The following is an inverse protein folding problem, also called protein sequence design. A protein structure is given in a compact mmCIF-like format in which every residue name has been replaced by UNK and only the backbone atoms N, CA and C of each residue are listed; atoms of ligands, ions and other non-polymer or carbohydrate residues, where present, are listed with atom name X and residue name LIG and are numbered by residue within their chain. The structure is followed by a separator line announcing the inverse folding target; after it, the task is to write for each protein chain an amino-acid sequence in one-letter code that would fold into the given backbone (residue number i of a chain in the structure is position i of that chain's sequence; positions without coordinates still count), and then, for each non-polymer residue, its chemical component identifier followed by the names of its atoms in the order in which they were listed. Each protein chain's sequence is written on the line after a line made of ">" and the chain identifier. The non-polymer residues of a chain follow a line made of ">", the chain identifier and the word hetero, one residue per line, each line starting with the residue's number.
data_IF_569973299409
#
_entry.id   IF_569973299409
#
_cell.length_a   1.000
_cell.length_b   1.000
_cell.length_c   1.000
_cell.angle_alpha   90.00
_cell.angle_beta   90.00
_cell.angle_gamma   90.00
#
_symmetry.space_group_name_H-M   'P 1'
#
loop_
_entity.id
_entity.type
_entity.pdbx_description
1 polymer ?
#
# COMPACT_ATOMS: atom_id res chain seq x y z
N UNK A 1 25.77 -0.84 -76.94
CA UNK A 1 26.37 -0.23 -75.89
C UNK A 1 25.92 0.81 -75.61
N UNK A 2 25.21 0.72 -74.40
CA UNK A 2 24.16 2.26 -73.83
C UNK A 2 25.83 2.91 -73.28
N UNK A 3 25.26 4.37 -73.83
CA UNK A 3 26.49 5.85 -74.05
C UNK A 3 25.83 5.68 -72.35
N UNK A 4 26.58 5.86 -71.10
CA UNK A 4 26.24 6.54 -70.31
C UNK A 4 26.90 8.11 -70.56
N UNK A 5 25.83 8.89 -70.42
CA UNK A 5 26.47 10.28 -70.30
C UNK A 5 27.11 10.39 -68.84
N UNK A 6 28.62 11.11 -68.97
CA UNK A 6 29.00 12.09 -67.95
C UNK A 6 27.83 13.05 -67.27
N UNK A 7 28.02 13.64 -66.58
CA UNK A 7 27.32 14.39 -65.47
C UNK A 7 28.10 15.63 -66.14
N UNK A 8 27.59 16.61 -66.56
CA UNK A 8 28.56 18.24 -66.45
C UNK A 8 28.58 18.27 -65.20
N UNK A 9 29.69 19.64 -65.42
CA UNK A 9 29.94 20.09 -63.89
C UNK A 9 28.94 21.10 -62.84
N UNK A 10 28.18 21.28 -63.73
CA UNK A 10 26.95 22.36 -63.13
C UNK A 10 25.74 21.25 -62.45
N UNK A 11 25.81 19.99 -63.02
CA UNK A 11 24.44 18.62 -63.25
C UNK A 11 25.45 18.12 -61.75
N UNK A 12 26.57 18.03 -61.38
CA UNK A 12 27.47 17.33 -59.92
C UNK A 12 27.36 18.71 -59.00
N UNK A 13 27.54 19.78 -58.91
CA UNK A 13 27.17 21.02 -58.52
C UNK A 13 25.98 20.79 -58.04
N UNK A 14 25.07 21.23 -58.67
CA UNK A 14 23.42 20.64 -58.18
C UNK A 14 22.66 19.26 -57.31
N UNK A 15 23.64 18.43 -57.70
CA UNK A 15 23.50 17.38 -56.97
C UNK A 15 24.18 17.73 -55.73
N UNK A 16 24.83 17.86 -55.48
CA UNK A 16 26.27 17.95 -54.09
C UNK A 16 25.31 19.06 -53.64
N UNK A 17 24.87 20.21 -53.99
CA UNK A 17 23.82 21.21 -53.21
C UNK A 17 22.68 20.61 -52.70
N UNK A 18 21.95 19.12 -53.96
CA UNK A 18 20.81 18.51 -53.56
C UNK A 18 21.11 17.24 -52.03
N UNK A 19 22.20 17.03 -51.71
CA UNK A 19 22.80 16.05 -51.15
C UNK A 19 23.01 16.58 -50.14
N UNK A 20 23.57 17.97 -49.71
CA UNK A 20 23.75 19.03 -48.65
C UNK A 20 22.91 18.95 -47.81
N UNK A 21 21.76 19.64 -48.63
CA UNK A 21 20.51 19.67 -48.11
C UNK A 21 19.85 18.93 -47.23
N UNK A 22 20.00 17.72 -47.60
CA UNK A 22 19.50 16.06 -47.35
C UNK A 22 19.57 16.00 -46.34
N UNK A 23 21.17 16.01 -46.15
CA UNK A 23 22.02 15.42 -44.68
C UNK A 23 21.96 16.54 -43.55
N UNK A 24 21.65 18.41 -44.14
CA UNK A 24 20.90 18.99 -43.22
C UNK A 24 20.06 18.86 -42.59
N UNK A 25 18.48 17.81 -43.35
CA UNK A 25 17.36 17.96 -43.42
C UNK A 25 17.18 16.53 -42.21
N UNK A 26 17.70 15.28 -42.52
CA UNK A 26 18.07 14.11 -41.80
C UNK A 26 18.84 14.54 -40.50
N UNK A 27 20.00 15.30 -40.39
CA UNK A 27 20.41 15.40 -39.38
C UNK A 27 19.44 16.38 -38.57
N UNK A 28 18.78 17.24 -38.70
CA UNK A 28 17.76 18.05 -38.05
C UNK A 28 16.52 17.20 -37.38
N UNK A 29 15.88 16.49 -38.35
CA UNK A 29 15.10 15.36 -37.89
C UNK A 29 15.77 14.48 -36.71
N UNK A 30 16.87 14.06 -37.09
CA UNK A 30 17.35 13.11 -35.53
C UNK A 30 17.94 13.48 -34.86
N UNK A 31 18.16 14.89 -34.44
CA UNK A 31 18.16 15.68 -33.55
C UNK A 31 16.75 16.13 -32.55
N UNK A 32 15.84 16.69 -33.55
CA UNK A 32 14.64 16.17 -32.89
C UNK A 32 13.94 14.92 -31.65
N UNK A 33 14.68 14.05 -32.36
CA UNK A 33 14.28 12.54 -31.80
C UNK A 33 14.98 12.35 -31.00
N UNK A 34 15.99 13.17 -30.12
CA UNK A 34 16.45 12.80 -29.35
C UNK A 34 18.45 11.97 -30.19
N UNK A 35 18.38 11.77 -31.13
CA UNK A 35 19.12 11.39 -31.77
C UNK A 35 20.94 12.06 -32.11
N UNK A 36 21.88 12.37 -31.99
CA UNK A 36 23.11 12.97 -32.05
C UNK A 36 23.30 12.82 -33.33
N UNK A 37 23.46 13.80 -34.13
CA UNK A 37 23.62 14.01 -35.59
C UNK A 37 24.24 15.18 -36.08
N UNK A 38 24.74 14.92 -37.12
CA UNK A 38 25.20 16.65 -37.63
C UNK A 38 24.95 16.29 -39.08
N UNK A 39 24.68 17.75 -39.82
CA UNK A 39 25.02 17.63 -40.91
C UNK A 39 26.05 17.33 -42.03
N UNK A 40 27.35 17.03 -41.18
CA UNK A 40 28.23 16.83 -41.72
C UNK A 40 29.02 15.61 -41.58
N UNK A 41 27.75 14.76 -40.86
CA UNK A 41 27.43 13.32 -41.09
C UNK A 41 27.16 12.92 -42.52
N UNK A 42 28.19 11.69 -43.30
CA UNK A 42 27.22 11.23 -44.72
C UNK A 42 26.18 10.33 -44.47
N UNK A 43 25.51 10.80 -45.55
CA UNK A 43 24.44 9.94 -46.02
C UNK A 43 24.03 8.57 -45.40
N UNK A 44 24.84 8.20 -45.25
CA UNK A 44 25.02 6.00 -44.50
C UNK A 44 24.68 6.36 -43.28
N UNK A 45 25.88 7.25 -42.66
CA UNK A 45 25.73 7.52 -41.30
C UNK A 45 24.90 8.21 -40.89
N UNK A 46 23.74 9.00 -41.19
CA UNK A 46 22.67 9.40 -40.75
C UNK A 46 21.19 8.39 -41.06
N UNK A 47 21.43 7.56 -42.10
CA UNK A 47 20.81 6.29 -42.55
C UNK A 47 20.87 5.34 -41.44
N UNK A 48 22.08 5.10 -40.74
CA UNK A 48 22.33 4.25 -39.83
C UNK A 48 21.46 4.47 -38.85
N UNK A 49 21.99 5.81 -37.95
CA UNK A 49 21.06 6.59 -37.08
C UNK A 49 20.03 6.46 -37.05
N UNK A 50 19.56 6.39 -38.04
CA UNK A 50 17.36 6.24 -38.45
C UNK A 50 17.52 5.11 -37.42
N UNK A 51 17.83 4.15 -37.51
CA UNK A 51 18.00 2.58 -37.05
C UNK A 51 18.14 2.71 -35.60
N UNK A 52 18.56 4.24 -34.82
CA UNK A 52 18.53 4.44 -33.18
C UNK A 52 17.46 5.03 -32.90
N UNK A 53 16.57 5.63 -34.10
CA UNK A 53 15.86 6.16 -33.78
C UNK A 53 15.02 5.13 -33.32
N UNK A 54 15.01 4.36 -31.91
CA UNK A 54 13.60 3.58 -31.73
C UNK A 54 12.38 3.85 -31.60
N UNK A 55 11.81 3.13 -31.33
CA UNK A 55 10.30 3.69 -30.86
C UNK A 55 10.26 4.51 -29.40
N UNK A 56 11.56 5.59 -29.50
CA UNK A 56 11.18 6.69 -28.37
C UNK A 56 9.46 6.86 -28.27
N UNK A 57 8.35 6.52 -27.71
CA UNK A 57 7.37 7.03 -27.26
C UNK A 57 7.37 8.38 -27.20
N UNK A 58 6.90 8.85 -27.76
CA UNK A 58 7.16 10.46 -28.59
C UNK A 58 6.15 10.92 -27.53
N UNK A 59 6.94 11.62 -26.10
CA UNK A 59 6.17 12.15 -25.14
C UNK A 59 5.04 11.28 -24.56
N UNK A 60 5.01 9.85 -24.51
CA UNK A 60 3.93 9.40 -23.71
C UNK A 60 4.06 9.21 -22.28
N UNK A 61 3.03 9.69 -21.93
CA UNK A 61 3.17 9.26 -20.24
C UNK A 61 2.24 8.72 -19.78
N UNK A 62 2.46 7.46 -18.66
CA UNK A 62 1.80 6.47 -18.19
C UNK A 62 1.32 6.87 -16.96
N UNK A 63 0.02 6.72 -15.96
CA UNK A 63 -0.49 7.14 -15.08
C UNK A 63 -1.37 6.24 -14.24
N UNK A 64 -1.35 5.29 -12.96
CA UNK A 64 -1.44 4.27 -12.05
C UNK A 64 -2.36 4.94 -11.26
N UNK A 65 -3.37 4.52 -11.17
CA UNK A 65 -4.58 5.23 -9.83
C UNK A 65 -5.30 4.03 -9.41
N UNK A 66 -5.19 4.42 -8.36
CA UNK A 66 -7.03 3.30 -7.72
C UNK A 66 -7.76 3.85 -7.19
N UNK A 67 -8.74 3.67 -6.72
CA UNK A 67 -10.01 3.72 -5.95
C UNK A 67 -10.38 3.65 -4.99
N UNK A 68 -9.00 2.74 -4.06
CA UNK A 68 -9.33 2.46 -2.93
C UNK A 68 -7.21 2.23 -2.80
N UNK A 69 -7.14 2.37 -1.53
CA UNK A 69 -5.70 2.24 -1.03
C UNK A 69 -5.49 1.02 -0.21
N UNK A 70 -6.50 0.67 0.77
CA UNK A 70 -7.05 -0.13 1.45
C UNK A 70 -7.86 -1.20 1.49
N UNK A 71 -7.41 -2.41 1.36
CA UNK A 71 -8.79 -3.55 1.00
C UNK A 71 -8.50 -4.18 2.40
N UNK A 72 -10.23 -4.58 2.74
CA UNK A 72 -10.09 -5.70 3.55
C UNK A 72 -10.43 -7.23 2.39
N UNK A 73 -9.80 -8.23 3.02
CA UNK A 73 -10.55 -9.55 2.67
C UNK A 73 -11.39 -10.08 3.28
N UNK A 74 -11.82 -10.15 4.27
CA UNK A 74 -12.47 -10.27 5.49
C UNK A 74 -14.09 -9.60 4.67
N UNK A 75 -14.18 -8.64 4.03
CA UNK A 75 -15.39 -7.78 4.12
C UNK A 75 -15.43 -7.88 1.91
N UNK A 76 -14.35 -8.94 1.74
CA UNK A 76 -14.71 -9.07 0.11
C UNK A 76 -14.14 -8.03 -0.51
N UNK A 77 -13.78 -7.06 -0.39
CA UNK A 77 -13.30 -5.65 -0.99
C UNK A 77 -12.56 -6.06 -2.00
N UNK A 78 -12.58 -5.27 -3.25
CA UNK A 78 -11.92 -5.05 -4.09
C UNK A 78 -11.86 -3.35 -4.18
N UNK A 79 -10.79 -3.19 -5.36
CA UNK A 79 -10.44 -1.98 -6.19
C UNK A 79 -10.39 -1.54 -7.31
N UNK A 80 -10.93 -0.73 -8.04
CA UNK A 80 -10.57 -0.54 -9.77
C UNK A 80 -9.50 -0.24 -9.40
N UNK A 81 -8.62 -0.65 -10.64
CA UNK A 81 -7.45 -0.06 -10.89
C UNK A 81 -7.84 0.87 -12.49
N UNK A 82 -6.35 2.09 -12.41
CA UNK A 82 -6.96 2.82 -13.92
C UNK A 82 -5.91 3.27 -14.39
N UNK A 83 -5.33 2.42 -14.97
CA UNK A 83 -4.18 3.19 -15.93
C UNK A 83 -4.53 3.97 -17.01
N UNK A 84 -3.88 5.07 -17.29
CA UNK A 84 -4.05 6.43 -18.28
C UNK A 84 -2.87 6.61 -19.08
N UNK A 85 -2.83 6.29 -20.61
CA UNK A 85 -1.34 6.53 -21.32
C UNK A 85 -2.02 8.21 -22.22
N UNK A 86 -1.18 8.97 -22.02
CA UNK A 86 -1.62 9.94 -22.86
C UNK A 86 -0.57 10.15 -23.49
N UNK A 87 -0.36 10.91 -24.94
CA UNK A 87 0.24 11.55 -25.47
C UNK A 87 1.11 12.67 -24.95
N UNK A 88 1.95 13.25 -25.88
CA UNK A 88 2.62 14.51 -25.26
C UNK A 88 2.12 15.96 -25.07
N UNK A 89 0.79 15.65 -25.92
CA UNK A 89 0.19 17.02 -25.81
C UNK A 89 -1.23 16.81 -24.61
N UNK A 90 -1.01 15.86 -23.98
CA UNK A 90 -2.69 15.49 -23.14
C UNK A 90 -3.56 14.57 -23.51
N UNK A 91 -3.22 14.43 -24.79
CA UNK A 91 -4.71 13.49 -25.31
C UNK A 91 -4.55 12.32 -24.90
N UNK A 92 -5.49 10.95 -25.08
CA UNK A 92 -5.55 9.93 -24.57
C UNK A 92 -5.11 9.53 -25.54
N UNK A 93 -4.14 7.86 -25.33
CA UNK A 93 -3.93 7.26 -26.47
C UNK A 93 -4.50 5.83 -27.16
N UNK A 94 -5.46 5.55 -27.44
CA UNK A 94 -6.31 4.39 -27.77
C UNK A 94 -5.51 3.43 -28.72
N UNK A 95 -5.91 2.33 -28.33
CA UNK A 95 -5.24 0.88 -28.94
C UNK A 95 -4.18 0.19 -28.35
N UNK A 96 -4.13 0.84 -27.22
CA UNK A 96 -2.74 0.42 -27.04
C UNK A 96 -2.90 -0.43 -25.36
N UNK A 97 -1.76 -1.75 -25.70
CA UNK A 97 -1.94 -3.20 -24.68
C UNK A 97 -1.42 -2.43 -23.35
N UNK A 98 -2.16 -2.25 -21.84
CA UNK A 98 -1.65 -2.14 -20.82
C UNK A 98 -1.45 -3.79 -20.02
N UNK A 99 -0.44 -3.87 -19.49
CA UNK A 99 -0.58 -5.15 -18.51
C UNK A 99 -0.38 -5.03 -17.29
N UNK A 100 -1.71 -5.38 -16.67
CA UNK A 100 -1.80 -5.21 -15.28
C UNK A 100 -0.69 -6.10 -14.51
N UNK A 101 0.07 -6.20 -13.50
CA UNK A 101 0.49 -6.92 -12.30
C UNK A 101 0.55 -6.66 -11.42
N UNK A 102 0.16 -7.71 -10.27
CA UNK A 102 0.04 -7.97 -8.56
C UNK A 102 0.96 -8.28 -8.40
N UNK A 103 2.22 -8.06 -7.48
CA UNK A 103 3.61 -8.44 -6.76
C UNK A 103 4.35 -9.34 -7.80
N UNK A 104 4.07 -8.52 -9.14
CA UNK A 104 4.74 -9.88 -10.63
C UNK A 104 3.83 -10.26 -11.07
N UNK A 105 2.59 -11.04 -10.54
CA UNK A 105 1.59 -12.05 -10.53
C UNK A 105 1.23 -11.23 -11.73
N UNK A 106 0.73 -11.55 -13.13
CA UNK A 106 -0.22 -10.93 -14.18
C UNK A 106 -1.55 -11.41 -13.40
N UNK A 107 -2.52 -9.90 -13.58
CA UNK A 107 -3.62 -10.01 -13.01
C UNK A 107 -4.56 -9.63 -14.53
N UNK A 108 -3.95 -8.91 -15.54
CA UNK A 108 -4.91 -8.64 -16.63
C UNK A 108 -4.19 -8.09 -17.72
N UNK A 109 -4.43 -8.20 -19.13
CA UNK A 109 -4.07 -7.31 -20.46
C UNK A 109 -5.39 -6.52 -20.51
N UNK A 110 -5.58 -5.20 -20.76
CA UNK A 110 -6.50 -4.11 -21.04
C UNK A 110 -5.92 -3.12 -22.22
N UNK A 111 -6.53 -3.29 -23.59
CA UNK A 111 -6.71 -2.43 -24.62
C UNK A 111 -7.05 -0.57 -24.15
N UNK A 112 -6.34 0.65 -24.07
CA UNK A 112 -6.51 1.53 -23.66
C UNK A 112 -7.83 1.58 -24.92
N UNK A 113 -9.01 2.46 -24.36
CA UNK A 113 -10.47 3.23 -25.07
C UNK A 113 -9.72 4.77 -25.62
N UNK A 114 -10.62 5.18 -26.28
CA UNK A 114 -10.21 6.67 -26.98
C UNK A 114 -9.94 7.35 -26.63
N UNK A 115 -10.11 7.50 -24.86
CA UNK A 115 -9.69 8.78 -24.00
C UNK A 115 -8.13 8.17 -23.37
N UNK A 116 -7.98 7.19 -24.14
CA UNK A 116 -6.52 6.54 -23.62
C UNK A 116 -6.41 5.83 -22.00
N UNK A 117 -7.51 5.14 -21.95
CA UNK A 117 -7.77 4.57 -20.54
C UNK A 117 -7.69 3.08 -20.18
N UNK A 118 -7.38 2.67 -19.36
CA UNK A 118 -7.51 0.60 -19.64
C UNK A 118 -7.95 0.56 -18.42
N UNK A 119 -8.83 -0.13 -17.46
CA UNK A 119 -9.08 -0.46 -15.96
C UNK A 119 -9.55 -2.04 -15.95
N UNK A 120 -8.84 -2.47 -14.41
CA UNK A 120 -9.02 -3.73 -14.19
C UNK A 120 -9.30 -3.62 -12.73
N UNK A 121 -9.87 -4.65 -12.03
CA UNK A 121 -10.47 -4.70 -10.24
C UNK A 121 -9.27 -5.87 -10.26
N UNK A 122 -8.76 -5.48 -9.03
CA UNK A 122 -7.90 -6.31 -8.20
C UNK A 122 -9.09 -6.93 -6.89
N UNK A 123 -8.89 -7.99 -6.65
CA UNK A 123 -9.51 -8.49 -5.22
C UNK A 123 -8.80 -9.00 -4.00
N UNK A 124 -9.20 -7.79 -3.29
CA UNK A 124 -8.15 -8.57 -1.48
C UNK A 124 -7.95 -10.14 -1.80
N UNK A 125 -6.87 -10.07 -1.38
CA UNK A 125 -6.51 -11.80 -1.15
C UNK A 125 -6.05 -11.29 0.73
N UNK A 126 -6.17 -10.59 0.90
CA UNK A 126 -5.59 -10.65 2.51
C UNK A 126 -3.64 -10.89 2.89
N UNK A 127 -3.50 -10.53 1.42
CA UNK A 127 -1.56 -10.97 1.70
C UNK A 127 -0.88 -9.69 2.26
N UNK A 128 -1.24 -8.99 2.56
CA UNK A 128 -0.33 -7.28 3.48
C UNK A 128 0.13 -6.21 2.23
N UNK A 129 1.08 -5.72 1.97
CA UNK A 129 1.40 -4.67 0.66
C UNK A 129 1.56 -5.44 -0.16
N UNK A 130 1.07 -4.87 -1.45
CA UNK A 130 0.50 -5.25 -2.57
C UNK A 130 1.11 -4.52 -3.62
N UNK A 131 2.09 -4.55 -4.34
CA UNK A 131 2.44 -3.82 -6.08
C UNK A 131 1.89 -4.02 -6.83
N UNK A 132 0.76 -2.59 -7.17
CA UNK A 132 0.32 -3.16 -8.53
C UNK A 132 1.32 -2.45 -9.50
N UNK A 133 1.23 -3.11 -10.83
CA UNK A 133 2.49 -2.34 -11.83
C UNK A 133 1.07 -2.32 -12.74
N UNK A 134 1.17 -1.41 -13.99
CA UNK A 134 0.68 -1.29 -15.04
C UNK A 134 2.32 -0.72 -16.18
N UNK A 135 2.23 -1.50 -16.93
CA UNK A 135 3.15 -1.47 -18.27
C UNK A 135 2.80 -1.42 -19.48
N UNK A 136 3.01 -0.27 -20.29
CA UNK A 136 2.99 -0.23 -21.29
C UNK A 136 3.78 0.50 -22.36
N UNK A 137 4.23 -0.35 -23.74
CA UNK A 137 5.26 -0.34 -24.43
C UNK A 137 6.61 -0.48 -23.11
N UNK A 138 7.20 0.69 -23.03
CA UNK A 138 8.28 0.56 -22.05
C UNK A 138 8.35 1.71 -20.88
N UNK A 139 7.27 1.73 -21.16
CA UNK A 139 6.49 2.74 -19.57
C UNK A 139 6.51 1.54 -18.33
N UNK A 140 6.37 1.99 -17.44
CA UNK A 140 6.24 1.25 -16.26
C UNK A 140 5.45 2.11 -14.66
N UNK A 141 4.25 2.17 -14.66
CA UNK A 141 3.87 2.97 -13.57
C UNK A 141 3.29 1.65 -12.25
N UNK A 142 3.67 2.16 -11.24
CA UNK A 142 3.61 1.82 -9.80
C UNK A 142 2.75 2.17 -8.85
N UNK A 143 1.64 1.17 -8.03
CA UNK A 143 0.64 1.86 -7.20
C UNK A 143 0.86 0.66 -6.13
N UNK A 144 1.34 1.46 -4.72
CA UNK A 144 0.54 0.52 -3.28
C UNK A 144 -0.60 0.34 -2.95
N UNK A 145 -1.25 -1.22 -2.86
CA UNK A 145 -2.50 -0.97 -1.71
C UNK A 145 -1.77 -1.90 -0.80
N UNK A 146 -2.07 -1.20 0.59
CA UNK A 146 -2.80 -2.05 1.73
C UNK A 146 -3.55 -3.55 1.57
N UNK A 147 -3.35 -4.22 1.83
CA UNK A 147 -4.13 -5.44 1.31
C UNK A 147 -4.22 -6.42 2.41
N UNK A 148 -5.46 -5.64 3.61
CA UNK A 148 -5.33 -6.63 4.77
C UNK A 148 -6.01 -7.91 4.81
N UNK A 149 -5.95 -9.00 5.60
CA UNK A 149 -6.85 -10.18 6.13
C UNK A 149 -8.24 -8.95 6.65
N UNK A 150 -7.92 -8.40 7.67
CA UNK A 150 -9.78 -7.42 7.86
C UNK A 150 -8.55 -5.54 7.84
N UNK A 151 -10.01 -4.87 7.76
CA UNK A 151 -9.82 -3.50 8.30
C UNK A 151 -11.16 -3.04 8.28
N UNK A 152 -11.64 -2.29 9.16
CA UNK A 152 -12.83 -2.22 9.73
C UNK A 152 -12.67 -0.71 10.32
N UNK A 153 -13.85 0.54 9.66
CA UNK A 153 -13.48 2.07 10.47
C UNK A 153 -14.31 2.39 10.94
N UNK A 154 -15.33 0.97 11.29
CA UNK A 154 -16.68 1.41 12.39
C UNK A 154 -16.44 1.62 13.24
N UNK A 155 -17.09 2.53 14.40
CA UNK A 155 -16.64 2.57 16.16
C UNK A 155 -17.35 2.08 16.67
N UNK A 156 -16.89 1.21 17.90
CA UNK A 156 -17.78 0.81 18.60
C UNK A 156 -17.39 1.57 19.93
N UNK A 157 -18.15 1.35 20.28
CA UNK A 157 -18.38 2.17 21.59
C UNK A 157 -19.03 1.93 22.84
N UNK A 158 -18.41 1.59 23.87
CA UNK A 158 -19.03 0.89 25.22
C UNK A 158 -19.71 2.36 26.29
N UNK A 159 -20.15 2.28 26.95
CA UNK A 159 -20.43 3.36 27.88
C UNK A 159 -21.09 2.16 29.51
N UNK A 160 -19.62 2.81 30.94
CA UNK A 160 -20.63 1.44 31.96
C UNK A 160 -20.84 2.78 32.66
N UNK A 161 -22.24 2.29 33.48
CA UNK A 161 -22.65 3.69 34.87
C UNK A 161 -22.34 3.08 36.11
N UNK A 162 -22.13 1.94 35.86
CA UNK A 162 -21.60 1.03 37.43
C UNK A 162 -20.81 0.16 37.64
N UNK A 163 -19.82 0.81 36.83
CA UNK A 163 -18.11 0.09 37.19
C UNK A 163 -18.32 -1.62 36.59
N UNK A 164 -19.30 -2.17 35.83
CA UNK A 164 -19.33 -3.19 35.13
C UNK A 164 -18.22 -3.64 34.22
N UNK A 165 -17.75 -4.65 33.81
CA UNK A 165 -16.81 -5.13 33.48
C UNK A 165 -17.50 -5.63 31.96
N UNK A 166 -17.17 -5.13 30.66
CA UNK A 166 -17.95 -5.61 29.26
C UNK A 166 -16.95 -6.07 28.75
N UNK A 167 -16.92 -7.22 27.88
CA UNK A 167 -16.31 -7.71 27.07
C UNK A 167 -16.73 -7.49 25.78
N UNK A 168 -16.25 -7.18 24.09
CA UNK A 168 -17.28 -7.19 23.17
C UNK A 168 -16.30 -8.04 22.34
N UNK A 169 -16.82 -8.88 21.59
CA UNK A 169 -16.07 -9.82 20.98
C UNK A 169 -16.69 -9.63 19.09
N UNK A 170 -16.85 -8.36 18.85
CA UNK A 170 -17.41 -8.00 17.43
C UNK A 170 -15.94 -8.34 16.39
N UNK A 171 -14.70 -8.76 16.61
CA UNK A 171 -13.72 -8.46 16.32
C UNK A 171 -12.77 -9.97 16.23
N UNK A 172 -13.39 -10.61 15.30
CA UNK A 172 -12.72 -12.07 15.34
C UNK A 172 -10.98 -11.98 14.10
N UNK A 173 -10.17 -12.81 14.28
CA UNK A 173 -8.98 -12.35 13.67
C UNK A 173 -8.51 -13.56 13.41
N UNK A 174 -7.53 -14.24 12.18
CA UNK A 174 -6.80 -15.00 12.61
C UNK A 174 -5.43 -14.15 11.95
N UNK A 175 -4.34 -14.39 13.33
CA UNK A 175 -3.26 -13.96 13.20
C UNK A 175 -2.32 -15.28 12.13
N UNK A 176 -1.53 -14.85 11.60
CA UNK A 176 -0.69 -15.25 10.31
C UNK A 176 0.99 -15.35 11.29
N UNK A 177 1.64 -15.75 10.62
CA UNK A 177 2.98 -16.34 11.81
C UNK A 177 3.71 -14.77 11.96
N UNK A 178 3.73 -13.57 10.94
CA UNK A 178 3.97 -12.29 10.86
C UNK A 178 2.56 -11.46 10.26
N UNK A 179 2.84 -10.59 11.49
CA UNK A 179 1.70 -9.46 10.89
C UNK A 179 1.66 -8.18 11.77
N UNK A 180 0.97 -7.32 11.20
CA UNK A 180 0.88 -6.17 12.16
C UNK A 180 -1.17 -6.10 12.47
N UNK A 181 -0.86 -5.99 14.21
CA UNK A 181 -2.56 -5.37 14.33
C UNK A 181 -2.35 -4.24 14.78
N UNK A 182 -3.14 -3.02 14.24
CA UNK A 182 -3.41 -1.69 14.61
C UNK A 182 -4.84 -1.76 14.89
N UNK A 183 -5.31 -0.51 16.17
CA UNK A 183 -6.47 0.24 15.85
C UNK A 183 -6.27 1.67 16.70
N UNK A 184 -7.72 2.05 16.83
CA UNK A 184 -7.47 3.47 17.58
C UNK A 184 -8.18 3.48 19.09
N UNK A 185 -8.11 4.01 20.14
CA UNK A 185 -8.84 4.06 21.22
C UNK A 185 -8.95 5.49 21.61
N UNK A 186 -9.68 4.90 21.92
CA UNK A 186 -10.66 6.71 23.01
C UNK A 186 -11.03 6.53 24.39
N UNK A 187 -10.98 7.14 25.55
CA UNK A 187 -11.46 6.87 26.55
C UNK A 187 -11.63 8.69 27.05
N UNK A 188 -12.88 8.44 28.11
CA UNK A 188 -13.20 9.62 28.26
C UNK A 188 -11.77 9.98 29.55
N UNK A 189 -11.76 11.25 30.00
CA UNK A 189 -10.95 11.11 30.98
C UNK A 189 -11.86 11.58 32.26
N UNK A 190 -13.14 11.19 32.58
CA UNK A 190 -14.32 11.37 33.57
C UNK A 190 -13.96 10.73 34.83
N UNK A 191 -13.07 9.72 35.11
CA UNK A 191 -12.32 9.54 36.19
C UNK A 191 -10.77 8.88 36.37
N UNK A 192 -9.97 9.20 37.03
CA UNK A 192 -8.87 8.95 37.07
C UNK A 192 -8.41 7.66 38.11
N UNK A 193 -9.53 7.03 37.95
CA UNK A 193 -9.21 5.85 38.81
C UNK A 193 -9.82 4.39 38.17
N UNK A 194 -10.14 4.98 36.74
CA UNK A 194 -10.44 3.91 35.65
C UNK A 194 -9.52 3.17 34.65
N UNK A 195 -9.55 2.13 34.56
CA UNK A 195 -8.84 1.35 33.55
C UNK A 195 -9.66 1.11 32.35
N UNK A 196 -8.58 1.38 31.51
CA UNK A 196 -9.64 1.18 30.23
C UNK A 196 -8.58 -0.07 29.68
N UNK A 197 -9.51 -1.66 29.57
CA UNK A 197 -8.06 -2.27 28.91
C UNK A 197 -8.89 -2.83 28.04
N UNK A 198 -7.43 -2.92 26.99
CA UNK A 198 -8.06 -3.48 25.43
C UNK A 198 -7.47 -4.69 25.25
N UNK A 199 -7.77 -6.11 24.52
CA UNK A 199 -6.96 -7.27 24.96
C UNK A 199 -7.05 -7.49 23.28
N UNK A 200 -5.78 -8.44 23.09
CA UNK A 200 -6.07 -9.77 21.76
C UNK A 200 -5.64 -10.41 22.79
N UNK A 201 -6.82 -11.53 22.32
CA UNK A 201 -6.74 -12.83 23.08
C UNK A 201 -7.35 -14.29 22.20
N UNK A 202 -7.03 -15.09 22.61
CA UNK A 202 -7.22 -16.38 21.27
C UNK A 202 -8.86 -16.89 21.93
N UNK A 203 -9.24 -16.71 20.73
CA UNK A 203 -11.05 -16.93 20.49
C UNK A 203 -11.61 -17.32 21.20
N UNK A 204 -10.65 -19.34 21.53
CA UNK A 204 -11.51 -19.90 22.10
C UNK A 204 -11.48 -19.73 23.97
N UNK A 205 -10.53 -18.74 24.20
CA UNK A 205 -10.27 -17.85 26.07
C UNK A 205 -11.12 -16.78 25.83
N UNK A 206 -11.95 -16.79 24.76
CA UNK A 206 -13.04 -15.71 25.00
C UNK A 206 -14.40 -16.00 25.96
N UNK A 207 -14.71 -15.10 26.62
CA UNK A 207 -15.92 -15.35 27.60
C UNK A 207 -16.99 -14.04 27.60
N UNK A 208 -17.91 -14.04 27.53
CA UNK A 208 -18.78 -13.14 27.63
C UNK A 208 -18.67 -12.45 28.75
N UNK A 209 -18.59 -13.59 29.77
CA UNK A 209 -18.73 -12.84 31.60
C UNK A 209 -17.56 -12.01 31.89
N UNK A 210 -17.07 -12.07 33.58
CA UNK A 210 -16.14 -10.93 34.15
C UNK A 210 -14.67 -11.89 34.28
N UNK A 211 -14.75 -12.87 33.54
CA UNK A 211 -13.48 -13.86 33.91
C UNK A 211 -12.67 -13.30 32.87
N UNK A 212 -11.34 -13.38 33.23
CA UNK A 212 -9.83 -12.46 32.52
C UNK A 212 -9.70 -13.62 31.54
N UNK A 213 -8.67 -13.63 30.41
CA UNK A 213 -8.80 -14.93 29.31
C UNK A 213 -7.37 -15.16 30.38
N UNK A 214 -7.03 -16.57 29.92
CA UNK A 214 -5.80 -17.14 30.55
C UNK A 214 -4.39 -16.56 29.88
N UNK A 215 -4.63 -16.23 28.66
CA UNK A 215 -4.17 -15.74 27.63
C UNK A 215 -3.69 -14.16 27.20
N UNK A 216 -3.41 -13.48 27.32
CA UNK A 216 -3.81 -11.85 26.36
C UNK A 216 -2.52 -11.58 26.32
N UNK A 217 -2.71 -10.21 25.00
CA UNK A 217 -1.85 -9.19 25.32
C UNK A 217 -2.42 -8.35 25.45
N UNK A 218 -2.29 -7.49 25.98
CA UNK A 218 -2.89 -6.04 26.73
C UNK A 218 -2.55 -4.85 26.63
N UNK A 219 -3.18 -3.89 26.37
CA UNK A 219 -2.81 -2.05 26.78
C UNK A 219 -4.15 -1.87 27.68
N UNK A 220 -3.39 -1.03 28.05
CA UNK A 220 -4.28 -0.46 29.70
C UNK A 220 -4.05 0.75 29.24
N UNK A 221 -4.77 2.05 29.09
CA UNK A 221 -5.06 3.66 29.18
C UNK A 221 -6.10 3.82 30.80
N UNK A 222 -4.88 3.76 31.52
CA UNK A 222 -5.35 3.85 33.43
C UNK A 222 -5.60 5.58 33.59
N UNK A 223 -6.29 5.60 35.17
CA UNK A 223 -6.11 6.96 35.13
C UNK A 223 -5.22 7.83 35.04
N UNK A 224 -5.15 9.44 34.99
CA UNK A 224 -3.95 10.24 35.39
C UNK A 224 -3.26 10.38 33.87
N UNK A 225 -3.88 9.92 32.56
CA UNK A 225 -2.74 10.01 31.09
C UNK A 225 -1.70 9.21 31.37
N UNK A 226 -1.95 7.85 31.95
CA UNK A 226 -0.60 6.84 31.80
C UNK A 226 -1.37 5.87 30.75
N UNK A 227 -0.50 5.23 30.31
CA UNK A 227 -0.46 3.84 29.35
C UNK A 227 0.57 2.80 30.23
N UNK A 228 -0.18 1.52 29.70
CA UNK A 228 0.50 0.04 30.29
C UNK A 228 0.47 -0.86 29.42
N UNK A 229 1.49 -1.63 28.72
CA UNK A 229 1.89 -2.90 27.98
C UNK A 229 1.43 -3.80 28.67
N UNK A 230 0.90 -4.93 28.87
CA UNK A 230 1.41 -6.11 29.51
C UNK A 230 0.59 -7.63 28.46
N UNK A 231 1.02 -8.61 29.79
CA UNK A 231 0.39 -9.89 29.05
C UNK A 231 -0.29 -10.84 30.25
N UNK A 232 -1.07 -11.32 29.54
CA UNK A 232 -1.45 -12.20 30.08
C UNK A 232 -0.64 -13.77 30.19
N UNK A 233 -0.42 -14.90 30.52
CA UNK A 233 0.19 -15.73 30.44
C UNK A 233 -0.25 -16.81 32.03
N UNK A 234 -0.98 -17.71 31.74
CA UNK A 234 -1.35 -19.13 32.30
C UNK A 234 -2.00 -18.41 34.03
N UNK A 235 -3.02 -17.56 33.18
CA UNK A 235 -4.11 -16.76 34.47
C UNK A 235 -2.85 -15.70 35.19
N UNK A 236 -1.50 -15.73 35.16
CA UNK A 236 -0.83 -14.39 35.91
C UNK A 236 -0.65 -13.14 34.74
N UNK A 237 -1.05 -11.98 35.55
CA UNK A 237 -0.76 -10.54 34.43
C UNK A 237 0.60 -10.21 34.62
N UNK A 238 1.42 -10.26 33.76
CA UNK A 238 2.70 -9.63 33.38
C UNK A 238 2.64 -8.28 33.36
N UNK A 239 3.54 -7.35 33.87
CA UNK A 239 3.51 -6.17 33.18
C UNK A 239 4.85 -5.62 32.63
N UNK A 240 4.65 -5.51 30.98
CA UNK A 240 5.76 -4.96 30.05
C UNK A 240 6.37 -3.90 30.07
N UNK A 241 5.67 -2.89 30.38
CA UNK A 241 5.86 -1.42 30.07
C UNK A 241 4.64 -0.86 30.99
N UNK A 242 5.28 0.45 31.86
CA UNK A 242 4.33 0.81 32.53
C UNK A 242 4.57 2.62 32.71
N UNK A 243 3.68 3.37 32.63
CA UNK A 243 3.71 4.71 33.16
C UNK A 243 3.84 5.52 32.00
N UNK A 244 3.96 5.56 30.45
CA UNK A 244 4.54 6.42 29.79
C UNK A 244 2.66 7.08 29.29
N UNK A 245 3.33 8.01 28.59
CA UNK A 245 2.02 9.03 28.60
C UNK A 245 1.02 8.89 27.35
N UNK A 246 -0.45 8.94 27.65
CA UNK A 246 -1.07 8.08 26.98
C UNK A 246 -2.68 8.87 27.48
N UNK A 247 -2.94 9.96 26.77
CA UNK A 247 -3.88 10.95 26.99
C UNK A 247 -4.96 10.39 27.01
N UNK A 248 -6.32 10.56 28.00
CA UNK A 248 -7.84 10.22 27.46
C UNK A 248 -7.80 11.75 26.97
N UNK A 249 -9.28 11.64 26.40
CA UNK A 249 -9.85 12.51 25.29
C UNK A 249 -9.55 12.78 24.13
N UNK A 250 -8.12 11.62 23.59
CA UNK A 250 -7.92 11.72 22.43
C UNK A 250 -7.84 10.63 21.94
N UNK A 251 -7.83 10.53 20.40
CA UNK A 251 -7.48 8.87 19.96
C UNK A 251 -5.96 8.96 19.93
N UNK A 252 -6.15 7.68 20.30
CA UNK A 252 -4.54 7.52 20.06
C UNK A 252 -4.53 5.81 19.03
N UNK A 253 -3.12 5.72 19.01
CA UNK A 253 -2.72 4.39 17.65
C UNK A 253 -2.32 3.41 18.46
N UNK A 254 -2.28 2.23 18.75
CA UNK A 254 -2.06 0.96 19.61
C UNK A 254 -2.06 0.11 18.38
N UNK A 255 -0.97 -0.13 17.95
CA UNK A 255 0.28 -0.93 17.03
C UNK A 255 1.19 -1.75 17.72
N UNK A 256 0.59 -3.67 17.33
CA UNK A 256 1.55 -5.01 17.61
C UNK A 256 1.91 -5.04 16.19
N UNK A 257 3.79 -5.19 16.23
CA UNK A 257 4.00 -5.87 15.19
C UNK A 257 4.26 -7.20 15.86
N UNK A 258 3.98 -8.36 15.00
CA UNK A 258 4.18 -9.61 15.55
C UNK A 258 5.49 -10.17 13.95
N UNK A 259 6.51 -11.31 14.78
CA UNK A 259 7.29 -11.61 14.40
C UNK A 259 7.64 -12.95 14.79
N UNK A 260 7.30 -14.40 14.53
CA UNK A 260 7.05 -15.56 15.16
C UNK A 260 6.56 -14.43 16.99
N UNK A 261 7.23 -15.55 17.73
CA UNK A 261 7.12 -15.30 19.23
C UNK A 261 7.69 -14.14 19.92
N UNK A 262 7.83 -13.18 18.94
CA UNK A 262 8.37 -11.54 19.22
C UNK A 262 7.35 -11.10 19.07
N UNK A 263 6.99 -9.64 19.38
CA UNK A 263 5.52 -8.84 19.62
C UNK A 263 6.72 -7.11 20.04
N UNK A 264 6.68 -6.22 18.80
CA UNK A 264 6.80 -5.09 19.51
C UNK A 264 5.38 -4.27 19.32
N UNK A 265 5.40 -3.68 20.41
CA UNK A 265 4.17 -2.68 20.88
C UNK A 265 4.34 -1.07 20.71
N UNK A 266 3.51 -0.51 20.14
CA UNK A 266 3.83 0.67 19.38
C UNK A 266 2.33 2.04 20.36
N UNK A 267 2.52 2.99 20.31
CA UNK A 267 1.47 4.07 20.55
C UNK A 267 1.93 5.13 19.58
N UNK A 268 1.60 5.67 19.20
CA UNK A 268 1.23 6.76 18.11
C UNK A 268 2.29 6.56 16.97
N UNK A 269 2.74 5.44 16.66
CA UNK A 269 3.76 4.93 15.69
C UNK A 269 5.24 5.16 16.66
N UNK A 270 5.18 5.31 18.20
CA UNK A 270 6.60 5.32 18.84
C UNK A 270 6.76 3.80 19.35
N UNK A 271 7.74 3.12 19.28
CA UNK A 271 8.11 2.08 19.57
C UNK A 271 8.20 2.29 21.58
N UNK A 272 7.29 1.49 21.75
CA UNK A 272 7.42 1.47 23.65
C UNK A 272 7.88 0.46 24.19
N UNK A 273 7.63 -0.68 23.97
CA UNK A 273 8.11 -2.34 24.07
C UNK A 273 8.57 -3.14 23.32
N UNK A 274 9.28 -4.01 23.27
CA UNK A 274 9.49 -5.36 22.81
C UNK A 274 9.52 -6.47 23.50
N UNK A 275 8.73 -7.21 23.14
CA UNK A 275 8.87 -8.46 23.92
C UNK A 275 8.68 -10.18 23.36
N UNK A 276 8.99 -10.89 23.98
CA UNK A 276 8.64 -12.54 23.69
C UNK A 276 7.47 -12.92 24.64
N UNK A 277 6.09 -13.55 23.82
CA UNK A 277 4.93 -14.18 24.12
C UNK A 277 4.91 -15.35 23.76
N UNK A 278 5.41 -16.52 24.64
CA UNK A 278 5.65 -17.91 23.98
C UNK A 278 4.40 -18.76 23.63
N UNK A 279 3.14 -17.90 23.93
CA UNK A 279 2.12 -18.79 23.81
C UNK A 279 1.03 -17.82 22.19
N UNK A 280 1.85 -17.18 21.66
CA UNK A 280 1.13 -16.20 21.02
C UNK A 280 0.71 -17.50 19.53
N UNK A 281 1.99 -18.03 19.17
CA UNK A 281 1.84 -19.09 18.00
C UNK A 281 1.18 -20.23 18.79
N UNK A 282 0.54 -20.34 19.48
CA UNK A 282 -0.10 -21.33 19.76
C UNK A 282 -1.82 -21.75 19.43
N UNK A 283 -2.02 -20.24 19.00
CA UNK A 283 -3.40 -20.25 18.46
C UNK A 283 -3.31 -19.67 17.21
N UNK A 284 -4.56 -20.59 16.68
CA UNK A 284 -5.00 -19.71 15.06
C UNK A 284 -5.87 -18.49 15.21
N UNK A 285 -6.43 -18.66 15.83
CA UNK A 285 -7.85 -17.12 15.72
C UNK A 285 -7.46 -16.65 17.40
N UNK A 286 -8.14 -15.22 16.93
CA UNK A 286 -7.66 -14.65 18.40
C UNK A 286 -8.78 -13.24 17.73
N UNK A 287 -9.21 -12.30 19.46
CA UNK A 287 -10.01 -11.80 19.67
C UNK A 287 -9.40 -10.53 19.94
N UNK A 288 -9.83 -9.04 19.36
CA UNK A 288 -9.98 -8.10 19.77
C UNK A 288 -10.96 -7.48 21.21
N UNK A 289 -10.78 -7.30 22.15
CA UNK A 289 -12.07 -7.38 23.33
C UNK A 289 -11.29 -5.58 24.29
N UNK A 290 -12.44 -5.07 24.15
CA UNK A 290 -12.62 -3.79 25.32
C UNK A 290 -13.10 -4.60 26.92
N UNK A 291 -12.40 -4.10 27.41
CA UNK A 291 -12.63 -4.13 28.91
C UNK A 291 -12.51 -3.06 29.57
N UNK A 292 -13.91 -2.75 30.90
CA UNK A 292 -13.60 -1.49 31.58
C UNK A 292 -13.81 -2.01 33.25
N UNK A 293 -12.71 -1.65 33.68
CA UNK A 293 -12.59 -2.08 35.51
C UNK A 293 -12.92 -1.01 36.31
N UNK A 294 -14.22 -1.39 36.88
CA UNK A 294 -14.93 -0.99 38.05
C UNK A 294 -14.85 0.65 38.12
N UNK A 295 -14.87 1.45 36.68
CA UNK A 295 -15.34 2.80 37.06
C UNK A 295 -16.37 3.06 35.60
N UNK A 296 -17.08 4.06 35.97
CA UNK A 296 -18.27 5.17 35.33
C UNK A 296 -17.23 5.51 34.42
N UNK A 297 -18.07 5.18 32.37
CA UNK A 297 -17.30 6.64 31.43
C UNK A 297 -17.48 5.40 30.34
N UNK A 298 -16.67 5.95 29.30
CA UNK A 298 -16.95 5.33 27.73
C UNK A 298 -15.23 5.45 27.44
N UNK A 299 -15.57 3.65 26.56
CA UNK A 299 -14.45 3.49 25.75
C UNK A 299 -14.74 3.06 24.50
N UNK A 300 -13.70 3.34 23.47
CA UNK A 300 -14.47 3.15 22.23
C UNK A 300 -12.87 2.99 21.43
N UNK A 301 -13.15 1.81 20.80
CA UNK A 301 -12.30 1.11 19.35
C UNK A 301 -12.64 1.60 17.99
N UNK A 302 -12.04 1.92 17.19
CA UNK A 302 -12.19 2.26 15.69
C UNK A 302 -10.92 1.47 14.87
N UNK A 303 -11.33 1.82 13.27
CA UNK A 303 -9.56 1.67 12.54
C UNK A 303 -9.46 0.78 13.14
N UNK A 304 -9.81 -0.52 13.05
CA UNK A 304 -9.43 -1.94 13.25
C UNK A 304 -8.45 -2.53 12.07
N UNK A 305 -7.15 -2.64 12.36
CA UNK A 305 -6.55 -3.16 10.85
C UNK A 305 -6.16 -4.51 11.47
N UNK A 306 -5.66 -5.68 10.80
CA UNK A 306 -5.13 -6.64 10.55
C UNK A 306 -4.66 -7.01 9.35
N UNK A 307 -3.12 -6.78 9.17
CA UNK A 307 -2.31 -7.07 7.75
C UNK A 307 -0.95 -7.55 8.04
N UNK A 308 -1.45 -9.18 7.22
CA UNK A 308 0.06 -9.84 7.13
C UNK A 308 1.40 -8.97 6.65
N UNK A 309 2.39 -9.52 7.80
CA UNK A 309 3.55 -8.90 7.12
C UNK A 309 4.88 -10.36 6.10
N UNK A 310 4.66 -9.50 4.98
CA UNK A 310 5.67 -10.88 4.09
C UNK A 310 7.07 -10.80 4.66
#
# INVERSE_FOLDING_TARGET
>A
MKQYSTLTGEDEMSLNSSLQTLGQLMATNLQSKGVTANASDGLTTLANKILQVGPTPIGYNLELTSDKNILSFYNHEYCVLTATLLDSNGNGVSGEEIVFKANGGLLNTVITGDNGVATVSYNSQGVGDVTITAECMNLTETYSIEDCSYYNTNEVSRTTTNGSTIYDNNLSMSLSLNCEISYEIWSDNGNPTGEHRYFILPLSQYNSGTTQPQNALYFDQMGGNNGNFGKRENNSTVSLLNGFSCTGSTYHIIKYVKNGTSVKMYVDDELKVTASISWIDNYSDYSLSMMRWSSKGTSKIRNVKFKPLQ
#
